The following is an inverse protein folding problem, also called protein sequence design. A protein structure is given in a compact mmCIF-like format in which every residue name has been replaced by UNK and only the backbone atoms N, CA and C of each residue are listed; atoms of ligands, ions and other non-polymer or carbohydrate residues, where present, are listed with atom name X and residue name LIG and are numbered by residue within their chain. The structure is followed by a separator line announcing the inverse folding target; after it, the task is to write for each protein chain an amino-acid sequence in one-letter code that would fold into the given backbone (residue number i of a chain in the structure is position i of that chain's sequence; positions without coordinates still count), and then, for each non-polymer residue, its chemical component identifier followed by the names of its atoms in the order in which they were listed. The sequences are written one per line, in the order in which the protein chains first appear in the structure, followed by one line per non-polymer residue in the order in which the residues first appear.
data_IF_994446347957
#
_entry.id   IF_994446347957
#
_cell.length_a   1.000
_cell.length_b   1.000
_cell.length_c   1.000
_cell.angle_alpha   90.00
_cell.angle_beta   90.00
_cell.angle_gamma   90.00
#
_symmetry.space_group_name_H-M   'P 1'
#
loop_
_entity.id
_entity.type
_entity.pdbx_description
1 polymer ?
#
# COMPACT_ATOMS: atom_id res chain seq x y z
N UNK A 1 -5.79 7.55 20.23
CA UNK A 1 -5.54 7.66 18.28
C UNK A 1 -7.30 8.95 18.08
N UNK A 2 -7.72 8.97 18.58
CA UNK A 2 -8.78 10.02 18.59
C UNK A 2 -8.95 11.61 19.02
N UNK A 3 -7.49 11.54 19.58
CA UNK A 3 -7.58 12.94 20.59
C UNK A 3 -7.05 14.02 19.95
N UNK A 4 -6.67 13.97 18.78
CA UNK A 4 -5.91 14.20 17.82
C UNK A 4 -6.16 15.14 16.40
N UNK A 5 -7.30 14.37 16.00
CA UNK A 5 -8.35 14.57 14.31
C UNK A 5 -9.11 15.91 14.52
N UNK A 6 -9.16 16.74 15.87
CA UNK A 6 -9.94 18.06 15.20
C UNK A 6 -8.86 18.39 15.27
N UNK A 7 -7.67 18.97 15.94
CA UNK A 7 -6.59 19.86 15.66
C UNK A 7 -5.91 19.60 14.16
N UNK A 8 -5.92 18.79 13.26
CA UNK A 8 -5.87 18.61 12.14
C UNK A 8 -6.12 18.61 11.30
N UNK A 9 -7.52 18.73 11.82
CA UNK A 9 -8.78 19.50 10.62
C UNK A 9 -9.03 20.92 10.77
N UNK A 10 -8.94 21.13 11.86
CA UNK A 10 -9.06 22.83 11.88
C UNK A 10 -7.84 23.66 11.16
N UNK A 11 -6.59 22.91 11.50
CA UNK A 11 -5.13 23.55 10.62
C UNK A 11 -5.33 22.92 9.47
N UNK A 12 -6.18 22.25 8.36
CA UNK A 12 -6.24 21.95 6.85
C UNK A 12 -5.29 21.03 6.44
N UNK A 13 -4.99 20.31 8.04
CA UNK A 13 -3.71 19.50 6.98
C UNK A 13 -4.10 17.82 6.74
N UNK A 14 -5.08 17.69 7.64
CA UNK A 14 -5.42 16.23 8.24
C UNK A 14 -5.60 15.49 6.69
N UNK A 15 -6.15 16.41 5.60
CA UNK A 15 -5.90 16.14 3.98
C UNK A 15 -5.00 15.51 3.42
N UNK A 16 -3.36 15.97 4.14
CA UNK A 16 -1.99 15.64 4.01
C UNK A 16 -1.31 14.62 4.48
N UNK A 17 -2.24 14.57 5.60
CA UNK A 17 -1.93 13.14 6.56
C UNK A 17 -2.23 11.69 5.75
N UNK A 18 -3.79 11.90 5.40
CA UNK A 18 -4.27 10.96 4.50
C UNK A 18 -3.59 10.28 3.20
N UNK A 19 -2.75 11.33 2.42
CA UNK A 19 -1.83 11.15 1.06
C UNK A 19 -0.91 10.59 1.79
N UNK A 20 -0.44 11.34 2.90
CA UNK A 20 0.88 10.76 3.32
C UNK A 20 1.04 8.99 3.71
N UNK A 21 -0.54 8.51 4.16
CA UNK A 21 -0.88 7.20 5.05
C UNK A 21 -0.47 6.23 3.74
N UNK A 22 -0.85 6.27 2.72
CA UNK A 22 -0.92 6.26 0.96
C UNK A 22 0.70 5.95 0.38
N UNK A 23 1.45 7.42 0.61
CA UNK A 23 2.50 7.33 0.13
C UNK A 23 3.15 5.40 0.73
N UNK A 24 2.94 6.18 2.64
CA UNK A 24 4.06 5.19 3.27
C UNK A 24 3.55 3.26 2.80
N UNK A 25 2.29 3.48 2.82
CA UNK A 25 1.81 2.08 2.19
C UNK A 25 2.39 1.83 0.96
N UNK A 26 1.96 2.58 0.06
CA UNK A 26 2.97 2.45 -1.56
C UNK A 26 4.48 2.07 -1.12
N UNK A 27 5.11 2.85 0.22
CA UNK A 27 6.71 2.50 0.06
C UNK A 27 7.31 1.07 0.33
N UNK A 28 6.06 1.06 1.53
CA UNK A 28 6.38 -0.62 2.14
C UNK A 28 6.31 -1.78 1.01
N UNK A 29 5.06 -1.62 0.00
CA UNK A 29 4.86 -2.32 -0.47
C UNK A 29 5.98 -2.74 -1.51
N UNK A 30 6.54 -1.59 -2.19
CA UNK A 30 7.81 -1.45 -2.99
C UNK A 30 9.20 -2.17 -2.66
N UNK A 31 9.34 -2.41 -1.27
CA UNK A 31 10.02 -2.88 -0.99
C UNK A 31 9.89 -4.09 -0.65
N UNK A 32 8.76 -4.48 -0.28
CA UNK A 32 8.73 -6.30 -0.45
C UNK A 32 8.55 -6.62 -1.87
N UNK A 33 8.34 -5.70 -2.91
CA UNK A 33 8.30 -6.23 -4.16
C UNK A 33 9.73 -6.86 -4.48
N UNK A 34 10.77 -5.74 -3.94
CA UNK A 34 12.16 -5.95 -3.86
C UNK A 34 12.89 -6.67 -3.32
N UNK A 35 12.32 -7.45 -2.14
CA UNK A 35 12.60 -8.35 -1.22
C UNK A 35 12.35 -9.65 -2.22
N UNK A 36 11.00 -10.12 -2.31
CA UNK A 36 10.42 -10.86 -3.19
C UNK A 36 10.99 -11.39 -4.52
N UNK A 37 11.25 -10.52 -5.05
CA UNK A 37 11.70 -10.50 -6.23
C UNK A 37 13.11 -11.05 -6.69
N UNK A 38 14.11 -10.54 -5.45
CA UNK A 38 15.10 -11.20 -5.09
C UNK A 38 15.25 -12.54 -4.36
N UNK A 39 14.35 -13.24 -4.30
CA UNK A 39 14.26 -14.17 -3.57
C UNK A 39 13.55 -15.13 -4.55
N UNK A 40 12.66 -15.15 -5.35
CA UNK A 40 11.96 -15.73 -6.11
C UNK A 40 11.71 -14.90 -7.75
N UNK A 41 12.73 -14.50 -8.37
CA UNK A 41 12.89 -13.76 -9.66
C UNK A 41 11.98 -14.92 -10.53
N UNK A 42 11.60 -15.64 -10.49
CA UNK A 42 10.90 -16.14 -11.52
C UNK A 42 9.03 -15.60 -11.11
N UNK A 43 8.73 -15.46 -9.86
CA UNK A 43 7.22 -14.70 -9.75
C UNK A 43 7.88 -13.90 -8.75
N UNK A 44 8.49 -12.94 -9.91
CA UNK A 44 9.14 -11.16 -9.54
C UNK A 44 7.75 -10.43 -9.26
N UNK A 45 6.70 -10.75 -10.15
CA UNK A 45 5.93 -10.05 -10.71
C UNK A 45 4.31 -10.42 -9.84
N UNK A 46 5.02 -11.46 -9.10
CA UNK A 46 3.42 -11.90 -7.93
C UNK A 46 4.35 -12.00 -6.42
N UNK A 47 3.39 -10.47 -6.02
CA UNK A 47 3.69 -10.34 -4.88
C UNK A 47 2.41 -10.99 -3.68
N UNK A 48 2.95 -12.11 -2.63
CA UNK A 48 2.19 -12.68 -1.93
C UNK A 48 1.62 -11.71 -1.04
N UNK A 49 0.29 -11.38 -0.73
CA UNK A 49 -0.32 -10.41 -0.03
C UNK A 49 -0.43 -10.85 1.90
N UNK A 50 0.40 -12.21 1.86
CA UNK A 50 0.77 -12.29 3.09
C UNK A 50 1.77 -11.80 3.04
N UNK A 51 3.17 -11.29 2.69
CA UNK A 51 4.27 -10.92 2.76
C UNK A 51 4.01 -9.21 3.49
N UNK A 52 2.91 -8.68 2.44
CA UNK A 52 2.53 -7.12 2.68
C UNK A 52 2.04 -7.28 4.21
N UNK A 53 0.71 -8.56 4.20
CA UNK A 53 -0.04 -8.15 5.89
C UNK A 53 1.32 -8.15 6.83
N UNK A 54 2.62 -9.19 6.91
CA UNK A 54 3.46 -9.39 7.45
C UNK A 54 4.27 -7.74 7.94
N UNK A 55 4.46 -6.92 6.85
CA UNK A 55 5.34 -5.84 6.60
C UNK A 55 4.34 -4.74 7.04
N UNK A 56 3.12 -4.95 6.92
CA UNK A 56 2.33 -3.94 7.63
C UNK A 56 1.84 -4.13 8.92
N UNK A 57 1.94 -5.53 9.77
CA UNK A 57 2.09 -5.61 11.14
C UNK A 57 3.22 -5.09 11.80
N UNK A 58 4.59 -5.53 11.29
CA UNK A 58 5.88 -4.25 11.90
C UNK A 58 5.85 -3.10 11.82
N UNK A 59 5.11 -2.33 10.66
CA UNK A 59 4.99 -0.64 11.17
C UNK A 59 4.04 -0.39 11.99
N UNK A 60 2.57 -1.15 12.67
CA UNK A 60 2.16 -1.17 13.32
C UNK A 60 2.54 -0.96 14.49
N UNK A 61 3.47 -1.33 14.98
CA UNK A 61 3.64 -2.01 16.83
C UNK A 61 3.20 -2.19 17.32
N UNK A 62 1.78 -2.63 17.15
CA UNK A 62 1.12 -2.82 17.98
C UNK A 62 0.25 -4.36 17.32
N UNK A 63 0.86 -5.78 18.26
CA UNK A 63 0.46 -6.81 17.86
C UNK A 63 -1.33 -7.40 18.05
N UNK A 64 -1.59 -6.79 18.86
CA UNK A 64 -2.89 -6.80 19.15
C UNK A 64 -4.05 -5.97 18.02
N UNK A 65 -3.51 -5.46 17.08
CA UNK A 65 -4.08 -5.39 15.91
C UNK A 65 -3.47 -6.26 14.39
N UNK A 66 -3.22 -6.96 14.31
CA UNK A 66 -3.29 -8.06 13.36
C UNK A 66 -3.89 -7.52 12.38
N UNK A 67 -3.91 -7.02 11.35
CA UNK A 67 -4.61 -7.16 10.00
C UNK A 67 -5.22 -7.86 9.62
N UNK A 68 -6.62 -8.07 9.23
CA UNK A 68 -7.06 -9.15 8.64
C UNK A 68 -6.48 -9.59 7.06
N UNK A 69 -6.87 -10.56 6.01
CA UNK A 69 -6.23 -10.68 4.79
C UNK A 69 -7.41 -9.67 3.84
N UNK A 70 -8.39 -9.37 4.37
CA UNK A 70 -9.61 -9.08 4.12
C UNK A 70 -9.32 -7.18 3.85
N UNK A 71 -8.52 -6.52 5.11
CA UNK A 71 -8.51 -5.08 5.19
C UNK A 71 -7.07 -5.47 4.31
N UNK A 72 -6.29 -6.30 4.12
CA UNK A 72 -5.01 -6.06 3.72
C UNK A 72 -5.16 -5.60 1.86
N UNK A 73 -6.26 -6.59 1.30
CA UNK A 73 -6.66 -6.65 0.40
C UNK A 73 -7.39 -4.97 -0.19
N UNK A 74 -8.32 -4.59 0.65
CA UNK A 74 -8.32 -3.64 0.92
C UNK A 74 -7.18 -2.53 0.70
N UNK A 75 -6.55 -1.81 1.55
CA UNK A 75 -5.76 -1.55 1.23
C UNK A 75 -4.96 -1.63 -0.01
N UNK A 76 -4.50 -2.92 -0.56
CA UNK A 76 -3.74 -3.22 -1.38
C UNK A 76 -4.50 -2.31 -3.10
N UNK A 77 -6.29 -2.85 -2.71
CA UNK A 77 -7.24 -2.28 -4.03
C UNK A 77 -6.94 -0.91 -3.78
N UNK A 78 -7.14 0.06 -3.29
CA UNK A 78 -6.74 1.13 -2.87
C UNK A 78 -5.67 1.63 -3.46
N UNK A 79 -4.24 1.47 -3.26
CA UNK A 79 -3.29 1.72 -3.60
C UNK A 79 -3.23 1.54 -5.49
N UNK A 80 -4.16 0.27 -5.83
CA UNK A 80 -4.16 0.35 -7.42
C UNK A 80 -5.43 1.28 -7.73
N UNK A 81 -6.48 1.40 -6.81
CA UNK A 81 -7.71 1.99 -7.82
C UNK A 81 -6.80 3.51 -7.91
N UNK A 82 -6.25 3.72 -6.75
CA UNK A 82 -5.67 5.30 -6.78
C UNK A 82 -3.88 5.76 -7.52
N UNK A 83 -4.11 4.38 -8.53
CA UNK A 83 -2.51 4.40 -9.56
C UNK A 83 -1.19 4.78 -8.61
N UNK A 84 -1.55 4.61 -7.33
CA UNK A 84 0.36 4.36 -6.83
C UNK A 84 0.84 3.39 -7.01
N UNK A 85 0.14 1.97 -7.36
CA UNK A 85 0.67 0.61 -7.86
C UNK A 85 -0.31 0.05 -9.06
N UNK A 86 0.85 0.04 -10.34
CA UNK A 86 -0.01 -1.05 -11.36
C UNK A 86 -0.16 -2.28 -11.42
N UNK A 87 -1.28 -2.90 -11.44
CA UNK A 87 -1.32 -4.33 -11.30
C UNK A 87 -2.91 -4.43 -11.18
N UNK A 88 -2.83 -5.61 -10.55
CA UNK A 88 -4.47 -5.89 -10.11
C UNK A 88 -4.25 -7.14 -8.91
N UNK A 89 -5.18 -7.49 -8.25
CA UNK A 89 -5.31 -8.56 -7.33
C UNK A 89 -6.36 -10.28 -7.74
N UNK A 90 -5.22 -11.23 -7.42
CA UNK A 90 -6.05 -12.48 -7.58
C UNK A 90 -6.30 -13.09 -6.04
N UNK A 91 -7.45 -12.74 -5.96
CA UNK A 91 -8.44 -13.14 -4.72
C UNK A 91 -7.86 -14.72 -4.59
N UNK A 92 -8.44 -15.52 -5.37
CA UNK A 92 -8.55 -16.88 -5.15
C UNK A 92 -6.91 -17.59 -4.78
N UNK A 93 -5.52 -16.70 -5.21
CA UNK A 93 -4.41 -17.28 -5.03
C UNK A 93 -4.00 -16.55 -3.98
N UNK A 94 -4.37 -15.11 -3.42
CA UNK A 94 -4.36 -14.15 -2.18
C UNK A 94 -2.67 -13.56 -2.74
N UNK A 95 -2.45 -13.07 -4.43
CA UNK A 95 -1.47 -12.31 -4.46
C UNK A 95 -1.61 -11.36 -5.88
N UNK A 96 -0.93 -9.78 -5.05
CA UNK A 96 -1.35 -9.17 -5.51
C UNK A 96 0.01 -9.12 -7.35
N UNK A 97 -0.56 -9.21 -8.23
CA UNK A 97 -0.04 -8.77 -9.68
C UNK A 97 0.23 -7.90 -10.15
N UNK A 98 1.40 -7.33 -10.20
CA UNK A 98 2.18 -6.19 -10.62
C UNK A 98 2.83 -6.27 -11.81
N UNK A 99 2.69 -5.20 -12.54
CA UNK A 99 2.91 -4.74 -13.85
C UNK A 99 4.39 -5.05 -14.21
N UNK A 100 4.90 -5.60 -15.51
CA UNK A 100 5.61 -5.74 -16.24
C UNK A 100 6.56 -4.69 -15.98
N UNK A 101 6.30 -3.61 -16.66
CA UNK A 101 7.09 -2.09 -16.41
C UNK A 101 6.48 -1.02 -15.61
N UNK A 102 7.07 -0.88 -15.16
CA UNK A 102 6.76 0.50 -14.41
C UNK A 102 5.33 0.23 -13.11
N UNK A 103 6.22 -1.08 -12.09
CA UNK A 103 5.10 -1.36 -11.36
C UNK A 103 4.84 -0.21 -10.23
N UNK A 104 5.23 0.38 -9.90
CA UNK A 104 5.37 1.91 -8.87
C UNK A 104 5.74 3.13 -9.64
N UNK A 105 4.53 3.51 -10.46
CA UNK A 105 4.84 5.06 -11.21
C UNK A 105 5.28 5.70 -10.11
N UNK A 106 6.10 7.09 -10.30
CA UNK A 106 6.21 8.18 -9.55
C UNK A 106 5.49 8.66 -8.50
N UNK A 107 5.31 9.36 -7.46
CA UNK A 107 4.81 10.01 -6.47
C UNK A 107 3.95 11.18 -7.03
N UNK A 108 5.26 11.90 -7.79
CA UNK A 108 4.69 13.07 -8.48
C UNK A 108 3.77 12.95 -9.50
N UNK A 109 4.12 11.99 -10.03
CA UNK A 109 2.67 11.84 -11.56
C UNK A 109 1.37 10.76 -10.33
N UNK A 110 1.27 10.76 -9.58
CA UNK A 110 -0.41 10.79 -8.90
C UNK A 110 -0.55 11.26 -8.28
N UNK A 111 0.48 12.62 -7.95
CA UNK A 111 -0.55 13.36 -6.99
C UNK A 111 -1.21 14.34 -7.54
N UNK A 112 -1.11 14.49 -8.52
CA UNK A 112 -2.09 15.70 -9.86
C UNK A 112 -3.27 15.11 -9.83
N UNK A 113 -4.46 13.58 -10.31
CA UNK A 113 -5.38 13.62 -10.09
C UNK A 113 -6.55 13.28 -9.09
N UNK A 114 -6.49 13.81 -7.67
CA UNK A 114 -7.23 14.11 -6.94
C UNK A 114 -8.33 15.13 -7.29
N UNK A 115 -7.79 15.55 -8.50
CA UNK A 115 -8.67 16.81 -8.78
C UNK A 115 -9.63 16.60 -10.21
N UNK A 116 -10.98 16.17 -9.69
CA UNK A 116 -12.76 16.10 -10.59
C UNK A 116 -13.04 15.69 -9.66
#
# INVERSE_FOLDING_TARGET
MATQQTSFIKDGTYLLLEKLQLAVQRRLLRKVWAIHAQIDPAKAAQIPLSWFQYALCTLGGDESRAMDMDEVECVAANLIFRKYVKGYISHKNKVMVVAKNDPFPSLAMVALNDAS
#
